data_IF_433017476786
#
_entry.id   IF_433017476786
#
_cell.length_a   1.000
_cell.length_b   1.000
_cell.length_c   1.000
_cell.angle_alpha   90.00
_cell.angle_beta   90.00
_cell.angle_gamma   90.00
#
_symmetry.space_group_name_H-M   'P 1'
#
loop_
_entity.id
_entity.type
_entity.pdbx_description
1 polymer ?
#
# COMPACT_ATOMS: atom_id res chain seq x y z
N UNK A 1 24.40 -19.95 19.77
CA UNK A 1 24.50 -21.26 18.19
C UNK A 1 22.66 -21.35 18.31
N UNK A 2 22.41 -22.69 19.03
CA UNK A 2 21.33 -23.29 18.98
C UNK A 2 19.90 -21.93 18.73
N UNK A 3 19.97 -21.26 20.25
CA UNK A 3 19.07 -20.47 20.22
C UNK A 3 18.79 -19.51 19.00
N UNK A 4 19.42 -19.28 18.53
CA UNK A 4 19.23 -18.16 17.30
C UNK A 4 18.58 -19.03 16.09
N UNK A 5 19.39 -19.82 15.98
CA UNK A 5 18.60 -20.92 15.11
C UNK A 5 17.39 -21.39 15.28
N UNK A 6 17.19 -21.42 16.71
CA UNK A 6 15.20 -21.62 16.69
C UNK A 6 14.87 -20.37 16.44
N UNK A 7 15.33 -19.26 17.03
CA UNK A 7 14.76 -17.91 17.04
C UNK A 7 13.80 -17.70 15.34
N UNK A 8 15.11 -18.05 14.19
CA UNK A 8 15.37 -17.64 12.90
C UNK A 8 13.57 -18.69 12.61
N UNK A 9 13.86 -20.21 13.15
CA UNK A 9 12.71 -20.62 12.75
C UNK A 9 11.32 -20.70 13.44
N UNK A 10 10.86 -20.22 14.50
CA UNK A 10 9.94 -19.63 14.75
C UNK A 10 9.37 -18.55 14.25
N UNK A 11 10.34 -17.57 14.10
CA UNK A 11 9.96 -16.31 12.85
C UNK A 11 9.50 -16.72 11.49
N UNK A 12 9.99 -17.79 10.81
CA UNK A 12 9.38 -18.67 9.70
C UNK A 12 8.44 -19.03 10.24
N UNK A 13 7.79 -19.57 10.67
CA UNK A 13 6.78 -20.36 11.39
C UNK A 13 5.69 -19.18 11.55
N UNK A 14 5.84 -18.06 12.55
CA UNK A 14 5.21 -17.23 12.18
C UNK A 14 4.90 -16.32 11.16
N UNK A 15 5.95 -16.14 9.84
CA UNK A 15 5.60 -15.67 8.69
C UNK A 15 4.51 -16.85 8.44
N UNK A 16 4.09 -17.73 8.17
CA UNK A 16 3.08 -18.82 7.75
C UNK A 16 1.66 -18.72 8.13
N UNK A 17 1.38 -17.78 9.74
CA UNK A 17 0.32 -17.20 10.06
C UNK A 17 -0.08 -16.26 10.07
N UNK A 18 -1.37 -15.61 10.35
CA UNK A 18 -1.46 -14.59 10.67
C UNK A 18 -0.69 -13.83 12.38
N UNK A 19 -0.84 -12.24 11.78
CA UNK A 19 0.12 -11.82 13.11
C UNK A 19 -1.06 -11.77 14.35
N UNK A 20 -2.34 -12.18 14.57
CA UNK A 20 -2.99 -12.29 15.56
C UNK A 20 -3.24 -13.49 15.72
N UNK A 21 -2.60 -14.58 14.97
CA UNK A 21 -2.58 -15.98 15.79
C UNK A 21 -0.61 -16.24 16.14
N UNK A 22 0.02 -15.42 16.04
CA UNK A 22 1.24 -15.06 16.12
C UNK A 22 1.34 -14.41 17.40
N UNK A 23 0.74 -13.57 18.06
CA UNK A 23 0.49 -13.05 18.67
C UNK A 23 -0.08 -13.84 19.95
N UNK A 24 -1.20 -15.26 19.91
CA UNK A 24 -1.57 -15.80 20.69
C UNK A 24 -0.50 -16.91 21.21
N UNK A 25 0.19 -17.12 20.53
CA UNK A 25 1.31 -18.33 20.60
C UNK A 25 2.46 -17.50 21.01
N UNK A 26 3.17 -16.15 21.21
CA UNK A 26 4.00 -15.35 21.97
C UNK A 26 4.09 -15.79 22.92
N UNK A 27 2.82 -16.37 23.76
CA UNK A 27 2.88 -16.62 25.35
C UNK A 27 3.84 -17.81 25.61
N UNK A 28 3.66 -18.89 25.04
CA UNK A 28 4.39 -20.12 25.27
C UNK A 28 5.65 -20.29 25.73
N UNK A 29 6.67 -19.24 25.98
CA UNK A 29 7.75 -19.10 25.69
C UNK A 29 8.53 -17.56 26.00
N UNK A 30 9.59 -17.27 26.23
CA UNK A 30 10.26 -16.53 25.70
C UNK A 30 11.06 -16.12 24.85
N UNK A 31 11.60 -17.45 24.10
CA UNK A 31 11.62 -17.60 22.50
C UNK A 31 10.80 -17.26 21.75
N UNK A 32 10.02 -17.70 21.86
CA UNK A 32 8.42 -17.24 20.88
C UNK A 32 7.90 -15.52 20.96
N UNK A 33 7.98 -15.64 22.28
CA UNK A 33 7.71 -13.89 22.60
C UNK A 33 8.87 -13.04 21.83
N UNK A 34 10.54 -13.29 22.09
CA UNK A 34 11.26 -12.49 21.06
C UNK A 34 10.98 -12.65 19.37
N UNK A 35 10.88 -13.78 19.14
CA UNK A 35 10.51 -14.13 17.50
C UNK A 35 9.22 -13.10 17.22
N UNK A 36 8.26 -12.93 18.28
CA UNK A 36 7.13 -12.70 17.89
C UNK A 36 7.19 -10.52 17.32
N UNK A 37 8.52 -10.32 19.10
CA UNK A 37 8.31 -8.68 19.18
C UNK A 37 9.47 -8.46 17.72
N UNK A 38 9.47 -9.23 17.03
CA UNK A 38 10.47 -8.62 15.99
C UNK A 38 10.47 -9.11 14.11
N UNK A 39 9.02 -9.96 14.15
CA UNK A 39 8.26 -9.81 13.07
C UNK A 39 8.46 -9.11 12.06
N UNK A 40 8.67 -9.29 10.98
CA UNK A 40 9.01 -8.29 9.90
C UNK A 40 7.48 -7.65 9.15
N UNK A 41 6.25 -8.62 9.67
CA UNK A 41 5.03 -9.14 8.93
C UNK A 41 4.27 -8.03 9.87
N UNK A 42 3.67 -6.95 9.64
CA UNK A 42 2.78 -6.36 10.86
C UNK A 42 1.20 -6.17 10.29
N UNK A 43 0.45 -6.91 11.45
CA UNK A 43 -1.01 -6.42 10.94
C UNK A 43 -2.23 -6.47 11.70
N UNK A 44 -2.63 -5.04 11.52
CA UNK A 44 -3.37 -4.02 12.58
C UNK A 44 -4.80 -4.10 12.21
N UNK A 45 -5.83 -4.95 12.80
CA UNK A 45 -7.14 -4.67 12.62
C UNK A 45 -7.91 -3.75 13.73
N UNK A 46 -7.93 -2.46 13.57
CA UNK A 46 -9.06 -1.33 15.09
C UNK A 46 -10.67 -1.30 14.32
N UNK A 47 -11.29 -2.50 14.90
CA UNK A 47 -12.64 -2.01 14.98
C UNK A 47 -13.23 -1.15 16.10
N UNK A 48 -14.22 -0.31 15.83
CA UNK A 48 -14.51 0.84 16.65
C UNK A 48 -15.79 0.06 17.82
N UNK A 49 -16.31 -1.20 17.53
CA UNK A 49 -17.29 -1.65 18.03
C UNK A 49 -17.19 -1.98 19.40
N UNK A 50 -15.84 -2.34 19.98
CA UNK A 50 -15.69 -2.66 21.33
C UNK A 50 -14.37 -2.50 21.93
N UNK A 51 -13.66 -1.44 22.53
CA UNK A 51 -12.66 -1.74 23.59
C UNK A 51 -11.10 -0.99 22.11
N UNK A 52 -11.89 -0.30 21.49
CA UNK A 52 -11.00 0.44 20.17
C UNK A 52 -9.90 1.25 21.24
N UNK A 53 -10.21 1.41 22.20
CA UNK A 53 -8.88 2.39 22.69
C UNK A 53 -7.70 1.67 23.13
N UNK A 54 -8.12 0.41 23.85
CA UNK A 54 -6.82 -0.88 24.11
C UNK A 54 -6.60 -1.01 22.62
N UNK A 55 -7.31 -1.35 21.84
CA UNK A 55 -6.42 -1.44 20.45
C UNK A 55 -5.33 -0.70 20.00
N UNK A 56 -5.79 0.56 19.88
CA UNK A 56 -5.19 1.65 19.22
C UNK A 56 -3.64 1.74 20.54
N UNK A 57 -3.75 1.68 21.57
CA UNK A 57 -3.35 1.64 22.61
C UNK A 57 -1.77 0.26 22.21
N UNK A 58 -2.69 -0.99 21.96
CA UNK A 58 -1.64 -2.39 21.98
C UNK A 58 -1.00 -1.48 20.16
N UNK A 59 -1.52 -1.02 19.17
CA UNK A 59 -0.87 -0.79 18.22
C UNK A 59 0.34 0.36 18.21
N UNK A 60 0.11 1.13 19.17
CA UNK A 60 1.15 2.24 19.27
C UNK A 60 2.62 1.86 20.42
N UNK A 61 2.15 1.22 20.83
CA UNK A 61 3.12 0.39 21.82
C UNK A 61 4.04 -0.99 21.10
N UNK A 62 3.50 -1.29 20.17
CA UNK A 62 4.10 -1.80 18.92
C UNK A 62 4.78 -0.98 17.88
N UNK A 63 4.35 0.19 17.61
CA UNK A 63 5.07 0.90 16.25
C UNK A 63 5.86 1.77 17.17
N UNK A 64 6.04 2.13 18.44
CA UNK A 64 6.80 2.65 19.11
C UNK A 64 7.98 2.09 19.42
N UNK A 65 7.80 0.74 19.65
CA UNK A 65 8.89 -0.55 20.10
C UNK A 65 9.79 -0.68 18.62
N UNK A 66 9.13 -0.84 17.35
CA UNK A 66 9.69 -1.50 16.33
C UNK A 66 10.54 0.49 15.71
N UNK A 67 9.93 1.08 15.83
CA UNK A 67 10.52 2.71 15.68
C UNK A 67 11.89 2.89 16.17
N UNK A 68 11.94 2.45 18.11
CA UNK A 68 12.78 2.64 18.92
C UNK A 68 13.94 1.89 18.59
N UNK A 69 13.59 0.36 18.27
CA UNK A 69 14.64 -0.62 17.81
C UNK A 69 15.49 -0.57 16.81
N UNK A 70 14.92 0.16 15.41
CA UNK A 70 14.99 0.25 14.18
C UNK A 70 14.47 -1.31 13.61
N UNK A 71 14.03 -1.87 13.90
CA UNK A 71 13.20 -3.55 13.54
C UNK A 71 12.93 -3.08 12.12
N UNK A 72 13.26 -3.95 11.15
CA UNK A 72 13.02 -3.87 9.78
C UNK A 72 11.74 -4.50 9.95
N UNK A 73 10.73 -3.82 8.58
CA UNK A 73 9.35 -3.92 8.35
C UNK A 73 9.23 -4.36 7.13
N UNK A 74 8.94 -5.55 6.60
CA UNK A 74 8.47 -5.90 5.42
C UNK A 74 7.10 -5.74 4.91
N UNK A 75 5.81 -6.47 5.96
CA UNK A 75 4.62 -5.73 5.50
C UNK A 75 4.58 -5.07 6.22
N UNK A 76 3.44 -4.13 6.32
CA UNK A 76 2.59 -3.29 7.02
C UNK A 76 1.13 -3.06 6.56
N UNK A 77 0.36 -3.72 7.37
CA UNK A 77 -1.08 -3.42 7.07
C UNK A 77 -2.09 -3.11 7.95
N UNK A 78 -2.76 -1.99 7.82
CA UNK A 78 -3.56 -1.50 8.96
C UNK A 78 -5.24 -1.18 8.29
N UNK A 79 -5.88 -1.96 9.07
CA UNK A 79 -7.48 -1.89 8.58
C UNK A 79 -7.76 -0.95 10.03
N UNK A 80 -8.59 0.07 9.29
CA UNK A 80 -9.27 1.03 10.46
C UNK A 80 -11.30 1.30 9.72
N UNK A 81 -11.57 0.75 10.43
CA UNK A 81 -13.17 0.86 10.14
C UNK A 81 -14.36 1.52 11.61
N UNK A 82 -14.08 2.63 11.24
CA UNK A 82 -14.66 3.66 11.90
C UNK A 82 -15.76 4.49 11.41
N UNK A 83 -16.67 4.90 11.51
CA UNK A 83 -17.42 6.01 11.30
C UNK A 83 -17.03 7.44 11.54
N UNK A 84 -16.56 7.93 12.20
CA UNK A 84 -15.58 9.14 12.44
C UNK A 84 -13.82 8.77 12.91
N UNK A 85 -12.97 8.62 11.82
CA UNK A 85 -11.65 8.19 12.25
C UNK A 85 -10.92 9.40 11.98
N UNK A 86 -10.88 10.62 12.22
CA UNK A 86 -10.61 11.70 12.10
C UNK A 86 -9.84 12.03 12.82
N UNK A 87 -9.75 11.79 14.18
CA UNK A 87 -9.34 11.73 15.49
C UNK A 87 -8.18 10.90 15.58
N UNK A 88 -8.16 9.88 14.75
CA UNK A 88 -7.12 8.67 14.36
C UNK A 88 -5.94 9.12 13.58
N UNK A 89 -6.32 9.96 12.98
CA UNK A 89 -4.85 10.67 11.75
C UNK A 89 -3.82 10.92 12.33
N UNK A 90 -3.77 11.57 12.98
CA UNK A 90 -2.31 12.22 13.93
C UNK A 90 -1.55 10.57 13.94
N UNK A 91 -2.14 9.47 14.50
CA UNK A 91 -1.23 8.33 15.09
C UNK A 91 -1.81 7.45 14.18
N UNK A 92 -2.46 7.34 12.83
CA UNK A 92 -2.22 7.09 11.71
C UNK A 92 -0.63 7.45 10.77
N UNK A 93 -0.39 8.71 10.96
CA UNK A 93 0.41 9.60 10.56
C UNK A 93 1.70 8.88 10.88
N UNK A 94 1.94 8.87 12.41
CA UNK A 94 2.96 8.23 13.25
C UNK A 94 3.32 6.82 12.97
N UNK A 95 2.57 5.90 12.69
CA UNK A 95 2.45 4.64 12.55
C UNK A 95 3.26 4.19 10.92
N UNK A 96 2.55 5.17 10.17
CA UNK A 96 2.89 4.76 8.75
C UNK A 96 4.54 5.74 8.40
N UNK A 97 4.21 6.66 8.82
CA UNK A 97 6.15 7.37 9.37
C UNK A 97 7.00 5.95 9.46
N UNK A 98 6.71 5.25 10.92
CA UNK A 98 7.61 4.50 11.38
C UNK A 98 7.61 3.43 10.63
N UNK A 99 6.82 2.64 9.54
CA UNK A 99 6.69 1.71 8.80
C UNK A 99 7.65 2.16 7.89
N UNK A 100 7.60 3.20 7.08
CA UNK A 100 8.32 3.71 6.05
C UNK A 100 9.83 3.92 6.24
N UNK A 101 10.29 4.46 7.68
CA UNK A 101 11.73 4.44 8.31
C UNK A 101 12.29 3.43 8.44
N UNK A 102 11.24 2.21 8.59
CA UNK A 102 11.84 0.70 9.25
C UNK A 102 11.98 -0.08 7.73
N UNK A 103 11.54 0.71 6.41
CA UNK A 103 12.31 0.17 4.95
C UNK A 103 10.99 -0.89 4.57
N UNK A 104 9.53 -0.66 4.80
CA UNK A 104 8.37 -1.44 4.54
C UNK A 104 8.53 -1.24 3.01
N UNK A 105 8.24 -2.68 2.37
CA UNK A 105 8.23 -3.30 1.17
C UNK A 105 7.30 -3.07 0.38
N UNK A 106 6.03 -3.89 1.66
CA UNK A 106 4.43 -3.96 1.35
C UNK A 106 3.71 -2.99 2.27
N UNK A 107 2.88 -1.84 1.72
CA UNK A 107 2.05 -0.93 2.25
C UNK A 107 0.73 -0.95 1.34
N UNK A 108 -0.32 -1.76 3.14
CA UNK A 108 -1.82 -1.73 2.64
C UNK A 108 -2.35 -1.27 3.60
N UNK A 109 -3.41 -0.30 3.40
CA UNK A 109 -4.27 0.97 4.58
C UNK A 109 -5.50 0.50 3.54
N UNK A 110 -6.61 0.31 4.69
CA UNK A 110 -7.83 -0.03 4.22
C UNK A 110 -8.78 1.49 5.61
N UNK A 111 -8.78 2.68 5.09
CA UNK A 111 -9.23 3.28 5.67
C UNK A 111 -10.47 3.81 5.44
N UNK A 112 -11.39 4.76 6.24
CA UNK A 112 -12.85 5.36 5.74
C UNK A 112 -12.08 6.59 5.47
N UNK A 113 -12.16 7.38 4.22
CA UNK A 113 -11.83 9.11 4.16
C UNK A 113 -10.50 9.22 4.40
N UNK A 114 -9.39 8.45 4.80
CA UNK A 114 -8.09 8.75 5.29
C UNK A 114 -7.40 9.60 4.37
N UNK A 115 -6.73 10.84 4.20
CA UNK A 115 -5.99 11.50 3.28
C UNK A 115 -4.66 11.06 3.31
N UNK A 116 -4.73 10.18 2.59
CA UNK A 116 -2.97 9.42 2.15
C UNK A 116 -2.21 10.53 2.01
N UNK A 117 -0.98 10.36 2.44
CA UNK A 117 0.16 11.17 2.29
C UNK A 117 0.74 10.65 1.40
N UNK A 118 0.23 10.60 -0.33
CA UNK A 118 1.09 9.34 -1.35
C UNK A 118 2.55 10.07 -1.53
N UNK A 119 2.37 11.35 -1.49
CA UNK A 119 4.52 11.86 -1.84
C UNK A 119 5.54 10.98 -0.44
N UNK A 120 5.20 11.05 0.57
CA UNK A 120 6.01 10.79 1.29
C UNK A 120 5.76 9.08 1.14
N UNK A 121 4.77 8.69 0.89
CA UNK A 121 4.79 7.06 0.68
C UNK A 121 5.52 6.72 -0.57
N UNK A 122 5.37 7.56 -2.05
CA UNK A 122 5.93 7.24 -2.86
C UNK A 122 8.17 7.65 -2.78
N UNK A 123 8.29 8.75 -1.68
CA UNK A 123 9.68 8.93 -1.39
C UNK A 123 10.38 7.73 -1.06
N UNK A 124 9.93 6.99 -0.58
CA UNK A 124 10.37 5.46 0.16
C UNK A 124 10.71 4.88 -1.26
N UNK A 125 12.28 4.32 -0.62
CA UNK A 125 12.69 3.76 -1.67
C UNK A 125 13.17 2.11 -2.15
N UNK A 126 12.10 1.25 -0.63
CA UNK A 126 12.38 0.19 -0.22
C UNK A 126 10.79 -0.63 -0.82
N UNK A 127 10.20 0.52 -1.04
CA UNK A 127 8.30 0.26 -1.31
C UNK A 127 8.37 -0.77 -2.50
N UNK A 128 7.93 -1.71 -2.93
CA UNK A 128 7.21 -2.77 -3.60
C UNK A 128 5.87 -2.76 -4.41
N UNK A 129 4.88 -2.79 -3.13
CA UNK A 129 3.86 -2.69 -2.96
C UNK A 129 2.95 -1.98 -2.45
N UNK A 130 2.15 -1.46 -2.91
CA UNK A 130 0.99 -0.42 -2.56
C UNK A 130 -0.65 -0.49 -2.56
N UNK A 131 -1.36 -1.09 -1.71
CA UNK A 131 -2.64 -1.03 -1.80
C UNK A 131 -3.27 0.11 -0.82
N UNK A 132 -4.17 0.58 -1.39
CA UNK A 132 -5.02 1.28 -0.84
C UNK A 132 -6.50 1.54 -1.30
N UNK A 133 -7.10 1.54 -0.20
CA UNK A 133 -8.53 0.83 0.00
C UNK A 133 -9.78 1.96 0.87
N UNK A 134 -10.22 2.64 0.19
CA UNK A 134 -11.22 3.61 0.97
C UNK A 134 -10.70 5.39 1.17
N UNK A 135 -9.45 5.30 0.66
CA UNK A 135 -8.56 6.62 0.79
C UNK A 135 -8.89 7.40 0.06
N UNK A 136 -8.44 8.80 0.62
CA UNK A 136 -7.83 10.14 -0.28
C UNK A 136 -6.72 10.28 -0.85
N UNK A 137 -6.61 10.41 -1.74
CA UNK A 137 -5.37 11.09 -2.38
C UNK A 137 -5.20 12.66 -2.88
N UNK A 138 -4.70 13.24 -1.75
CA UNK A 138 -5.43 15.13 -1.70
C UNK A 138 -4.30 15.07 -3.07
N UNK A 139 -4.49 16.39 -3.98
CA UNK A 139 -4.16 16.87 -4.70
C UNK A 139 -2.63 17.49 -4.32
N UNK A 140 -1.75 17.37 -4.98
CA UNK A 140 -0.39 17.61 -4.89
C UNK A 140 -0.07 18.93 -5.98
N UNK A 141 0.54 19.84 -5.07
CA UNK A 141 0.66 21.53 -5.72
C UNK A 141 2.05 20.74 -6.12
N UNK A 142 2.15 20.69 -7.96
CA UNK A 142 3.03 20.63 -8.39
C UNK A 142 4.79 21.64 -8.51
N UNK A 143 4.54 22.19 -7.16
CA UNK A 143 5.70 23.20 -6.09
C UNK A 143 6.83 22.19 -5.75
N UNK A 144 6.38 20.79 -5.01
CA UNK A 144 7.07 19.83 -4.46
C UNK A 144 7.69 18.91 -5.28
N UNK A 145 8.73 19.03 -5.58
CA UNK A 145 9.96 18.45 -6.45
C UNK A 145 9.80 17.12 -6.82
N UNK A 146 9.82 16.53 -7.85
CA UNK A 146 9.38 15.47 -8.82
C UNK A 146 10.17 13.79 -7.83
N UNK A 147 9.05 13.51 -6.96
CA UNK A 147 9.54 12.51 -6.47
C UNK A 147 9.32 11.66 -7.47
N UNK A 148 10.27 10.36 -7.64
CA UNK A 148 10.84 9.26 -7.99
C UNK A 148 10.77 7.92 -7.00
N UNK A 149 9.87 6.90 -7.25
CA UNK A 149 9.75 6.09 -6.47
C UNK A 149 10.06 4.34 -7.25
N UNK A 150 11.30 4.40 -7.37
CA UNK A 150 11.73 3.15 -8.67
C UNK A 150 11.74 1.65 -8.25
N UNK A 151 11.41 1.65 -7.42
CA UNK A 151 11.15 0.30 -6.44
C UNK A 151 10.09 -0.15 -6.76
N UNK A 152 8.72 0.42 -6.60
CA UNK A 152 7.60 0.03 -6.65
C UNK A 152 7.01 -0.60 -8.07
N UNK A 153 6.24 -1.45 -7.59
CA UNK A 153 6.13 -2.20 -9.04
C UNK A 153 4.47 -2.67 -9.29
N UNK A 154 3.79 -2.63 -7.82
CA UNK A 154 2.48 -2.61 -7.90
C UNK A 154 1.99 -2.16 -6.89
N UNK A 155 0.65 -0.88 -7.98
CA UNK A 155 -0.25 -0.40 -7.15
C UNK A 155 -1.51 -0.67 -7.41
N UNK A 156 -2.34 -0.79 -6.28
CA UNK A 156 -3.78 -1.13 -5.84
C UNK A 156 -5.11 -0.41 -5.24
N UNK A 157 -5.77 0.29 -6.03
CA UNK A 157 -6.67 1.62 -5.72
C UNK A 157 -7.69 0.85 -5.67
N UNK A 158 -8.52 0.67 -4.90
CA UNK A 158 -10.10 0.55 -4.56
C UNK A 158 -10.43 1.30 -4.10
N UNK A 159 -11.77 1.65 -4.22
CA UNK A 159 -12.60 2.58 -3.28
C UNK A 159 -11.85 4.06 -3.28
N UNK A 160 -10.73 4.49 -3.92
CA UNK A 160 -10.04 5.57 -3.85
C UNK A 160 -10.69 6.85 -4.59
N UNK A 161 -10.43 7.77 -3.64
CA UNK A 161 -10.61 9.50 -4.00
C UNK A 161 -9.95 10.20 -4.45
N UNK A 162 -9.33 10.59 -6.03
CA UNK A 162 -8.11 10.97 -6.56
C UNK A 162 -8.27 11.68 -8.06
N UNK A 163 -7.62 12.67 -7.93
CA UNK A 163 -7.84 13.37 -9.63
C UNK A 163 -7.02 12.98 -10.35
N UNK A 164 -7.55 13.44 -11.72
CA UNK A 164 -6.54 12.59 -13.11
C UNK A 164 -5.41 13.37 -12.64
N UNK A 165 -4.76 14.30 -11.92
CA UNK A 165 -3.33 15.03 -11.83
C UNK A 165 -2.53 13.98 -10.99
N UNK A 166 -3.04 13.23 -9.79
CA UNK A 166 -2.96 12.59 -8.71
C UNK A 166 -2.48 10.91 -9.83
N UNK A 167 -3.54 10.89 -10.76
CA UNK A 167 -3.15 9.71 -11.37
C UNK A 167 -2.06 9.76 -12.47
N UNK A 168 -1.66 10.79 -13.25
CA UNK A 168 -0.53 11.16 -14.06
C UNK A 168 0.51 11.11 -13.08
N UNK A 169 0.54 11.66 -11.64
CA UNK A 169 1.72 11.87 -10.82
C UNK A 169 1.90 10.22 -10.67
N UNK A 170 1.26 9.55 -10.30
CA UNK A 170 1.36 7.73 -10.08
C UNK A 170 2.35 7.50 -11.30
N UNK A 171 1.74 7.44 -11.97
CA UNK A 171 2.69 6.91 -13.38
C UNK A 171 3.72 7.90 -13.30
N UNK A 172 3.68 9.01 -13.58
CA UNK A 172 5.29 9.65 -13.68
C UNK A 172 6.16 9.61 -12.68
N UNK A 173 5.80 9.34 -11.24
CA UNK A 173 6.43 8.96 -10.13
C UNK A 173 7.23 7.51 -10.07
N UNK A 174 5.85 6.84 -10.92
CA UNK A 174 6.32 4.95 -10.48
C UNK A 174 7.07 4.44 -11.83
N UNK A 175 8.09 4.53 -12.88
CA UNK A 175 8.38 4.35 -13.92
C UNK A 175 8.30 2.89 -14.45
N UNK A 176 8.65 2.41 -13.06
CA UNK A 176 8.91 0.84 -13.24
C UNK A 176 7.29 -0.27 -12.82
N UNK A 177 6.41 0.53 -13.11
CA UNK A 177 5.22 -0.40 -12.33
C UNK A 177 4.64 -1.38 -13.59
N UNK A 178 4.20 -2.56 -12.74
CA UNK A 178 4.19 -3.54 -13.56
C UNK A 178 3.07 -4.13 -14.00
N UNK A 179 2.05 -3.94 -12.42
CA UNK A 179 0.68 -3.86 -12.14
C UNK A 179 0.06 -2.83 -12.00
N UNK A 180 -1.01 -2.33 -12.31
CA UNK A 180 -1.50 -1.56 -11.84
C UNK A 180 -3.70 -1.75 -11.61
N UNK A 181 -3.98 -1.41 -10.53
CA UNK A 181 -5.75 -1.91 -10.04
C UNK A 181 -6.27 -0.66 -9.73
N UNK A 182 -7.21 -0.11 -10.59
CA UNK A 182 -8.05 0.72 -9.83
C UNK A 182 -9.09 0.25 -10.13
N UNK A 183 -10.03 0.79 -9.20
CA UNK A 183 -11.30 -0.47 -9.02
C UNK A 183 -12.28 0.64 -8.18
N UNK A 184 -13.64 0.81 -8.49
CA UNK A 184 -14.50 1.67 -8.05
C UNK A 184 -14.20 3.12 -7.50
N UNK A 185 -13.19 3.65 -8.04
CA UNK A 185 -12.64 4.97 -8.13
C UNK A 185 -13.35 6.35 -8.20
N UNK A 186 -13.51 7.09 -7.51
CA UNK A 186 -13.86 8.52 -7.67
C UNK A 186 -13.14 9.48 -7.76
N UNK A 187 -13.55 10.90 -8.74
CA UNK A 187 -13.12 12.05 -8.56
C UNK A 187 -12.32 12.05 -9.68
N UNK A 188 -12.11 11.58 -10.59
CA UNK A 188 -11.93 11.50 -12.23
C UNK A 188 -13.12 12.12 -13.07
N UNK A 189 -12.67 12.91 -13.47
CA UNK A 189 -14.17 13.67 -14.08
C UNK A 189 -13.53 13.97 -15.39
N UNK A 190 -12.88 13.89 -15.67
CA UNK A 190 -12.25 14.34 -17.36
C UNK A 190 -12.23 12.89 -18.31
N UNK A 191 -12.74 13.27 -19.34
CA UNK A 191 -13.33 12.35 -20.33
C UNK A 191 -12.39 11.65 -21.14
N UNK A 192 -11.18 11.98 -21.10
CA UNK A 192 -9.84 11.68 -21.69
C UNK A 192 -8.89 11.46 -20.82
N UNK A 193 -8.31 10.66 -20.28
CA UNK A 193 -7.28 10.45 -19.77
C UNK A 193 -6.90 9.25 -19.74
N UNK A 194 -5.26 9.31 -20.31
CA UNK A 194 -4.30 8.84 -21.06
C UNK A 194 -3.70 7.85 -19.84
N UNK A 195 -3.47 6.55 -19.93
CA UNK A 195 -2.10 5.66 -19.20
C UNK A 195 -1.41 5.58 -20.16
N UNK A 196 -0.05 5.62 -19.68
CA UNK A 196 1.52 5.77 -20.78
C UNK A 196 2.23 5.26 -19.24
N UNK A 197 2.87 3.73 -20.37
CA UNK A 197 4.33 3.35 -19.56
C UNK A 197 4.35 2.31 -19.93
N UNK A 198 5.41 2.04 -20.17
CA UNK A 198 6.44 1.03 -21.09
C UNK A 198 6.59 -0.30 -20.30
N UNK A 199 6.77 0.02 -18.98
CA UNK A 199 6.91 -1.52 -17.78
C UNK A 199 5.72 -1.99 -17.45
N UNK A 200 4.31 -1.36 -17.72
CA UNK A 200 3.44 -2.09 -17.20
C UNK A 200 2.98 -3.09 -17.84
N UNK A 201 2.63 -4.20 -17.19
CA UNK A 201 2.49 -5.71 -17.81
C UNK A 201 1.05 -6.22 -17.40
N UNK A 202 0.39 -5.73 -16.30
CA UNK A 202 -1.02 -6.52 -15.83
C UNK A 202 -1.96 -4.95 -15.58
N UNK A 203 -2.91 -4.38 -16.14
CA UNK A 203 -4.37 -3.16 -15.92
C UNK A 203 -5.25 -3.96 -15.36
N UNK A 204 -5.85 -3.59 -14.52
CA UNK A 204 -7.25 -3.54 -14.26
C UNK A 204 -8.07 -2.42 -13.74
N UNK A 205 -8.85 -2.36 -14.49
CA UNK A 205 -10.19 -0.87 -14.23
C UNK A 205 -10.98 -1.17 -14.41
N UNK A 206 -12.11 -1.25 -13.10
CA UNK A 206 -13.19 -1.50 -12.69
C UNK A 206 -13.88 -0.44 -12.68
N UNK A 207 -15.18 -0.70 -13.27
CA UNK A 207 -16.62 0.06 -12.83
C UNK A 207 -15.66 2.02 -13.11
N UNK A 208 -14.96 2.70 -14.31
CA UNK A 208 -14.52 3.60 -14.72
C UNK A 208 -14.91 4.03 -15.68
N UNK A 209 -15.49 5.58 -15.86
CA UNK A 209 -16.10 6.04 -17.00
C UNK A 209 -14.71 7.48 -17.31
N UNK A 210 -14.01 6.98 -18.06
CA UNK A 210 -13.57 8.44 -18.56
C UNK A 210 -11.72 7.76 -19.03
N UNK A 211 -11.35 6.64 -19.34
CA UNK A 211 -9.69 6.34 -19.70
C UNK A 211 -10.40 6.04 -21.37
N UNK A 212 -9.21 6.99 -21.71
CA UNK A 212 -9.62 7.25 -23.32
C UNK A 212 -8.87 6.53 -23.80
N UNK A 213 -7.42 6.62 -23.41
CA UNK A 213 -6.27 5.86 -24.44
C UNK A 213 -4.97 5.21 -23.39
N UNK A 214 -4.68 4.19 -23.66
CA UNK A 214 -3.82 2.84 -22.52
C UNK A 214 -2.46 2.74 -23.93
N UNK A 215 -1.53 3.29 -23.88
CA UNK A 215 -0.03 3.38 -24.70
C UNK A 215 0.81 2.50 -23.36
N UNK A 216 0.53 1.18 -23.44
CA UNK A 216 1.46 -0.09 -22.64
C UNK A 216 1.82 -0.92 -24.24
N UNK A 217 3.22 -0.74 -24.41
CA UNK A 217 3.75 -1.75 -25.17
C UNK A 217 3.81 -3.02 -24.52
N UNK A 218 4.32 -2.89 -23.73
CA UNK A 218 4.26 -4.16 -22.82
C UNK A 218 3.20 -5.07 -22.42
N UNK A 219 2.19 -4.29 -22.57
CA UNK A 219 1.00 -5.00 -21.97
C UNK A 219 0.51 -6.74 -21.85
N UNK A 220 0.05 -7.65 -21.20
CA UNK A 220 0.03 -9.24 -21.19
C UNK A 220 -1.41 -9.01 -20.96
N UNK A 221 -1.92 -8.63 -19.96
CA UNK A 221 -3.45 -8.85 -19.37
C UNK A 221 -4.23 -7.42 -19.32
N UNK A 222 -5.19 -7.18 -19.75
CA UNK A 222 -6.07 -6.06 -19.68
C UNK A 222 -7.54 -6.69 -18.95
N UNK A 223 -7.89 -6.34 -17.72
CA UNK A 223 -9.07 -6.18 -17.37
C UNK A 223 -9.69 -5.04 -16.99
N UNK A 224 -10.83 -5.14 -18.24
CA UNK A 224 -11.44 -3.75 -18.14
C UNK A 224 -12.94 -3.84 -18.29
N UNK A 225 -13.86 -2.62 -17.26
CA UNK A 225 -15.31 -2.81 -17.30
C UNK A 225 -15.49 -1.71 -16.93
N UNK A 226 -15.80 -1.02 -18.20
CA UNK A 226 -16.47 1.21 -17.83
C UNK A 226 -17.23 0.74 -19.44
N UNK A 227 -17.67 1.99 -19.24
CA UNK A 227 -18.94 2.10 -20.67
C UNK A 227 -18.42 2.87 -21.50
N UNK A 228 -17.28 2.78 -22.11
CA UNK A 228 -16.64 3.34 -23.79
C UNK A 228 -14.86 2.41 -23.53
N UNK A 229 -14.77 1.83 -24.70
CA UNK A 229 -13.85 0.89 -24.58
C UNK A 229 -12.51 2.14 -25.21
N UNK A 230 -11.30 1.95 -24.06
CA UNK A 230 -10.35 2.80 -24.33
C UNK A 230 -9.44 2.61 -25.71
N UNK A 231 -8.93 3.68 -26.26
CA UNK A 231 -7.95 3.23 -27.52
C UNK A 231 -6.94 2.13 -27.22
N UNK A 232 -6.15 1.32 -27.99
CA UNK A 232 -5.41 0.52 -27.14
C UNK A 232 -4.26 0.79 -28.31
N UNK A 233 -3.00 1.30 -27.23
CA UNK A 233 -1.63 1.16 -28.34
C UNK A 233 -0.73 0.05 -27.98
N UNK A 234 -0.94 -1.52 -27.56
CA UNK A 234 -0.47 -1.81 -27.02
C UNK A 234 0.69 -2.61 -28.00
N UNK A 235 0.81 -2.89 -29.21
CA UNK A 235 1.83 -2.91 -30.03
C UNK A 235 3.05 -2.53 -30.03
N UNK A 236 4.21 -3.00 -30.23
CA UNK A 236 5.67 -2.84 -31.04
C UNK A 236 5.39 -2.85 -32.02
N UNK A 237 4.98 -2.33 -33.32
CA UNK A 237 5.31 -2.72 -34.84
C UNK A 237 6.83 -3.38 -34.57
N UNK A 238 6.67 -4.68 -34.62
CA UNK A 238 7.47 -5.31 -35.29
C UNK A 238 8.61 -5.05 -36.23
N UNK A 239 9.78 -4.00 -35.91
CA UNK A 239 10.41 -4.49 -37.25
C UNK A 239 10.80 -5.16 -38.16
N UNK A 240 10.61 -6.23 -39.10
CA UNK A 240 10.91 -6.78 -40.27
C UNK A 240 12.19 -6.05 -40.39
#
# INVERSE_FOLDING_TARGET
MADLLLECLIQKMFCLISFKEASKMSILSKSWLQAWSTLPNLEFFVNCWQGWVAHINIVDTIMERYGKGKIPIEKFELSVFFADSTQLFPLIDKWLLVALQNGVKELILHFTSYPAPILTILAEKSLRELVLHDCTLMPVSLSSGVVSCNSLRKISLSYVTLDENMLQTLFYSCPFIVSFLLEYCSGLTMKHIKIKSDSLKVLKIHQYCGIWEIEAPDLVSLDYTGNEIPVLNIARESSQ
#
